data_IF_051821548098
#
_entry.id   IF_051821548098
#
_cell.length_a   1.000
_cell.length_b   1.000
_cell.length_c   1.000
_cell.angle_alpha   90.00
_cell.angle_beta   90.00
_cell.angle_gamma   90.00
#
_symmetry.space_group_name_H-M   'P 1'
#
loop_
_entity.id
_entity.type
_entity.pdbx_description
1 polymer ?
#
# COMPACT_ATOMS: atom_id res chain seq x y z
N UNK A 1 8.80 3.77 -25.35
CA UNK A 1 8.69 4.28 -23.60
C UNK A 1 8.41 2.99 -22.82
N UNK A 2 9.16 3.23 -21.44
CA UNK A 2 8.63 2.10 -20.42
C UNK A 2 7.80 2.93 -19.12
N UNK A 3 6.92 3.21 -18.63
CA UNK A 3 6.61 3.89 -17.23
C UNK A 3 7.31 3.40 -16.19
N UNK A 4 7.68 3.65 -15.57
CA UNK A 4 8.66 3.29 -14.47
C UNK A 4 7.84 4.38 -12.55
N UNK A 5 7.75 5.46 -13.25
CA UNK A 5 6.85 6.55 -12.51
C UNK A 5 5.39 6.70 -12.43
N UNK A 6 4.56 6.34 -11.65
CA UNK A 6 3.18 6.88 -12.40
C UNK A 6 2.41 7.53 -10.96
N UNK A 7 2.28 8.72 -10.80
CA UNK A 7 1.39 10.02 -10.25
C UNK A 7 0.33 9.38 -10.22
N UNK A 8 -0.85 9.62 -9.36
CA UNK A 8 -2.31 9.81 -9.33
C UNK A 8 -2.69 10.60 -8.49
N UNK A 9 -3.06 12.19 -8.94
CA UNK A 9 -4.06 12.82 -8.27
C UNK A 9 -5.12 12.97 -8.18
N UNK A 10 -6.34 12.48 -7.68
CA UNK A 10 -7.44 13.17 -7.52
C UNK A 10 -8.14 13.69 -6.10
N UNK A 11 -8.95 14.65 -5.96
CA UNK A 11 -9.01 14.93 -4.85
C UNK A 11 -10.85 14.94 -4.54
N UNK A 12 -11.51 14.36 -5.59
CA UNK A 12 -12.72 14.73 -6.06
C UNK A 12 -13.08 12.95 -5.97
N UNK A 13 -12.46 12.09 -7.04
CA UNK A 13 -12.82 11.25 -7.33
C UNK A 13 -12.45 10.01 -7.10
N UNK A 14 -12.70 8.67 -6.12
CA UNK A 14 -12.12 7.92 -5.39
C UNK A 14 -11.45 6.98 -6.45
N UNK A 15 -10.45 6.40 -6.15
CA UNK A 15 -9.49 5.16 -6.91
C UNK A 15 -10.05 3.77 -6.33
N UNK A 16 -10.99 3.18 -7.41
CA UNK A 16 -11.40 1.38 -6.53
C UNK A 16 -10.17 0.82 -7.52
N UNK A 17 -10.19 -0.47 -6.78
CA UNK A 17 -9.62 -1.43 -6.81
C UNK A 17 -9.42 -1.97 -7.96
N UNK A 18 -9.99 -1.99 -9.20
CA UNK A 18 -10.12 -2.10 -10.68
C UNK A 18 -9.24 -0.96 -11.34
N UNK A 19 -8.93 -0.24 -10.63
CA UNK A 19 -8.03 0.81 -11.35
C UNK A 19 -6.58 0.33 -11.74
N UNK A 20 -6.38 0.01 -10.35
CA UNK A 20 -5.14 -0.63 -9.63
C UNK A 20 -4.65 -1.85 -10.71
N UNK A 21 -5.67 -3.05 -10.80
CA UNK A 21 -5.47 -3.81 -11.42
C UNK A 21 -5.03 -3.23 -12.91
N UNK A 22 -6.03 -2.60 -13.99
CA UNK A 22 -5.78 -1.97 -15.01
C UNK A 22 -4.11 -1.18 -14.87
N UNK A 23 -3.57 -0.63 -14.21
CA UNK A 23 -2.46 0.01 -13.76
C UNK A 23 -1.58 -1.52 -13.82
N UNK A 24 -1.43 -2.32 -13.28
CA UNK A 24 -0.39 -3.12 -13.36
C UNK A 24 -0.29 -3.89 -14.77
N UNK A 25 -1.52 -3.87 -15.11
CA UNK A 25 -1.20 -4.40 -16.65
C UNK A 25 -1.23 -3.46 -17.77
N UNK A 26 -1.37 -2.61 -17.55
CA UNK A 26 -1.19 -1.32 -18.39
C UNK A 26 0.66 -1.02 -18.32
N UNK A 27 0.95 -0.80 -16.65
CA UNK A 27 2.34 -0.51 -16.60
C UNK A 27 3.45 -1.67 -15.63
N UNK A 28 3.53 -2.86 -15.91
CA UNK A 28 4.39 -3.84 -15.41
C UNK A 28 5.10 -3.52 -14.67
N UNK A 29 5.86 -2.61 -15.72
CA UNK A 29 7.17 -2.37 -14.91
C UNK A 29 7.59 -1.26 -14.06
N UNK A 30 6.23 -0.23 -13.25
CA UNK A 30 6.24 0.21 -12.43
C UNK A 30 7.52 0.21 -11.01
N UNK A 31 8.13 1.08 -10.74
CA UNK A 31 8.92 0.87 -9.43
C UNK A 31 8.44 1.98 -8.45
N UNK A 32 7.62 3.49 -9.15
CA UNK A 32 7.55 4.37 -8.42
C UNK A 32 5.92 4.19 -8.41
N UNK A 33 5.01 4.26 -7.21
CA UNK A 33 3.83 4.67 -7.30
C UNK A 33 3.31 5.79 -5.99
N UNK A 34 2.97 7.22 -6.93
CA UNK A 34 2.33 8.16 -5.73
C UNK A 34 0.97 8.18 -5.60
N UNK A 35 0.45 8.02 -5.29
CA UNK A 35 -1.16 8.38 -4.59
C UNK A 35 -1.46 9.41 -3.84
N UNK A 36 -2.09 10.55 -4.68
CA UNK A 36 -2.70 11.77 -3.61
C UNK A 36 -4.09 11.42 -3.97
N UNK A 37 -4.73 11.02 -2.86
CA UNK A 37 -6.93 10.69 -2.62
C UNK A 37 -7.01 10.75 -1.75
N UNK A 38 -7.80 11.51 -1.10
CA UNK A 38 -8.47 11.70 0.24
C UNK A 38 -9.78 11.03 -0.22
N UNK A 39 -10.23 11.08 -1.01
CA UNK A 39 -12.18 9.84 -0.74
C UNK A 39 -11.39 8.68 -0.28
N UNK A 40 -12.92 8.25 0.31
CA UNK A 40 -13.04 6.96 0.79
C UNK A 40 -13.39 6.03 -0.70
N UNK A 41 -12.84 4.95 -0.30
CA UNK A 41 -13.23 4.09 -1.58
C UNK A 41 -14.97 3.68 -0.98
N UNK A 42 -15.66 3.94 -2.75
CA UNK A 42 -16.75 3.03 -2.06
C UNK A 42 -17.18 2.07 -2.27
N UNK A 43 -16.53 1.42 -3.23
CA UNK A 43 -16.04 -0.51 -2.84
C UNK A 43 -15.45 -0.54 -1.60
N UNK A 44 -15.74 -0.64 -0.85
CA UNK A 44 -14.87 -1.61 0.38
C UNK A 44 -14.97 -2.33 0.42
N UNK A 45 -13.73 -3.15 0.32
CA UNK A 45 -13.01 -4.40 0.29
C UNK A 45 -13.46 -5.29 1.75
N UNK A 46 -14.85 -5.41 2.17
CA UNK A 46 -15.28 -6.32 3.53
C UNK A 46 -14.27 -7.27 3.49
N UNK A 47 -13.42 -7.48 4.73
CA UNK A 47 -12.84 -8.95 5.12
C UNK A 47 -13.96 -9.99 5.17
N UNK A 48 -14.93 -10.06 4.83
CA UNK A 48 -15.52 -11.20 4.77
C UNK A 48 -16.26 -11.38 3.33
N UNK A 49 -14.87 -12.20 2.77
CA UNK A 49 -15.29 -12.53 1.21
C UNK A 49 -16.51 -13.21 1.06
N UNK A 50 -17.33 -12.72 0.83
CA UNK A 50 -18.59 -13.58 -0.39
C UNK A 50 -17.71 -14.53 -1.33
N UNK A 51 -18.20 -15.78 -1.18
CA UNK A 51 -17.29 -16.40 -2.06
C UNK A 51 -17.48 -16.59 -3.48
N UNK A 52 -18.23 -15.74 -3.94
CA UNK A 52 -18.81 -15.06 -5.54
C UNK A 52 -17.97 -13.83 -5.50
N UNK A 53 -16.83 -12.66 -4.46
CA UNK A 53 -16.02 -11.70 -5.08
C UNK A 53 -14.67 -12.44 -4.97
N UNK A 54 -14.29 -13.24 -4.48
CA UNK A 54 -13.18 -14.42 -4.88
C UNK A 54 -12.00 -14.30 -6.32
N UNK A 55 -12.84 -13.68 -7.34
CA UNK A 55 -12.07 -13.33 -8.33
C UNK A 55 -11.53 -11.85 -8.76
N UNK A 56 -11.21 -10.91 -7.75
CA UNK A 56 -10.58 -9.99 -7.43
C UNK A 56 -9.21 -10.27 -7.76
N UNK A 57 -8.34 -10.15 -9.04
CA UNK A 57 -6.86 -10.63 -9.21
C UNK A 57 -6.02 -9.93 -8.09
N UNK A 58 -5.48 -10.44 -7.73
CA UNK A 58 -4.16 -9.91 -6.77
C UNK A 58 -3.28 -8.91 -7.21
N UNK A 59 -3.47 -8.07 -7.11
CA UNK A 59 -2.24 -7.00 -8.05
C UNK A 59 -1.05 -7.19 -7.54
N UNK A 60 -0.02 -7.80 -8.80
CA UNK A 60 1.10 -8.20 -8.24
C UNK A 60 1.62 -6.67 -8.90
N UNK A 61 2.79 -5.96 -7.88
CA UNK A 61 3.52 -5.20 -8.62
C UNK A 61 5.30 -5.97 -8.62
N UNK A 62 5.65 -6.96 -9.49
CA UNK A 62 6.68 -7.28 -9.44
C UNK A 62 7.99 -6.82 -9.31
N UNK A 63 7.90 -5.59 -9.57
CA UNK A 63 9.57 -4.63 -9.05
C UNK A 63 9.60 -3.83 -8.10
N UNK A 64 11.00 -3.24 -7.78
CA UNK A 64 11.57 -3.05 -6.54
C UNK A 64 10.31 -1.88 -6.81
N UNK A 65 9.00 -1.47 -5.67
CA UNK A 65 8.32 -0.51 -5.56
C UNK A 65 8.99 0.17 -4.25
N UNK A 66 8.55 1.87 -5.03
CA UNK A 66 8.47 2.69 -3.71
C UNK A 66 6.99 3.31 -3.82
N UNK A 67 6.17 2.76 -2.84
CA UNK A 67 4.94 3.32 -2.40
C UNK A 67 4.81 4.76 -1.67
N UNK A 68 3.59 5.36 -2.47
CA UNK A 68 3.89 7.37 -1.61
C UNK A 68 2.35 7.16 -1.02
N UNK A 69 1.48 7.12 0.25
CA UNK A 69 0.57 6.46 0.62
C UNK A 69 0.49 8.04 1.87
N UNK A 70 0.88 9.23 1.47
CA UNK A 70 1.25 10.22 2.27
C UNK A 70 -0.14 10.80 2.85
N UNK A 71 -0.90 11.46 1.36
CA UNK A 71 -2.02 12.59 1.87
C UNK A 71 -3.39 10.77 0.90
N UNK A 72 -3.91 10.21 1.22
CA UNK A 72 -4.76 9.70 1.48
C UNK A 72 -5.86 8.76 2.03
N UNK A 73 -6.61 8.35 1.87
CA UNK A 73 -7.28 7.85 2.64
C UNK A 73 -6.90 6.83 3.53
N UNK A 74 -7.44 6.27 4.43
CA UNK A 74 -6.89 4.61 4.91
C UNK A 74 -7.21 3.48 4.11
N UNK A 75 -8.05 3.53 3.42
CA UNK A 75 -8.67 2.59 2.73
C UNK A 75 -7.34 1.89 1.64
N UNK A 76 -6.83 2.83 0.89
CA UNK A 76 -5.92 2.43 0.13
C UNK A 76 -4.55 1.97 1.00
N UNK A 77 -4.29 2.64 2.01
CA UNK A 77 -3.53 1.68 3.30
C UNK A 77 -3.51 0.10 3.32
N UNK A 78 -4.79 0.44 3.33
CA UNK A 78 -5.08 -1.61 3.79
C UNK A 78 -5.40 -1.83 2.33
N UNK A 79 -5.48 -1.13 1.25
CA UNK A 79 -5.30 -2.16 0.36
C UNK A 79 -4.23 -2.53 -0.28
N UNK A 80 -3.38 -1.81 0.00
CA UNK A 80 -1.77 -2.05 -0.42
C UNK A 80 -0.68 -2.84 0.55
N UNK A 81 -1.24 -2.72 2.01
CA UNK A 81 -0.79 -3.39 2.47
C UNK A 81 -1.46 -5.01 3.05
N UNK A 82 -2.11 -5.01 2.29
CA UNK A 82 -3.05 -6.27 2.86
C UNK A 82 -2.71 -7.06 1.82
N UNK A 83 -1.98 -8.50 2.21
CA UNK A 83 -1.10 -9.47 1.06
C UNK A 83 -2.34 -10.02 0.53
N UNK A 84 -3.60 -9.91 0.64
CA UNK A 84 -5.08 -10.60 0.39
C UNK A 84 -5.36 -9.59 -1.11
N UNK A 85 -5.12 -8.52 -0.76
CA UNK A 85 -5.23 -7.65 -1.88
C UNK A 85 -4.71 -7.13 -2.97
N UNK A 86 -3.09 -6.98 -2.63
CA UNK A 86 -2.07 -6.75 -3.19
C UNK A 86 -0.88 -7.25 -2.60
N UNK A 87 0.25 -7.95 -3.67
CA UNK A 87 1.15 -8.28 -3.21
C UNK A 87 2.57 -7.82 -3.80
N UNK A 88 3.36 -7.07 -2.97
CA UNK A 88 4.36 -5.97 -3.16
C UNK A 88 5.47 -7.11 -2.78
N UNK A 89 5.62 -8.08 -3.50
CA UNK A 89 7.28 -8.57 -3.17
C UNK A 89 8.69 -7.95 -2.76
N UNK A 90 8.51 -6.82 -3.70
CA UNK A 90 9.75 -6.00 -3.55
C UNK A 90 9.29 -4.39 -2.92
N UNK A 91 8.18 -4.42 -2.09
CA UNK A 91 8.04 -3.24 -1.18
C UNK A 91 9.44 -3.09 -0.78
N UNK A 92 10.20 -1.63 -1.11
CA UNK A 92 11.23 -0.92 -0.11
C UNK A 92 10.93 0.21 0.60
N UNK A 93 10.16 0.95 0.05
CA UNK A 93 10.38 2.25 1.01
C UNK A 93 8.50 2.23 0.71
N UNK A 94 8.00 2.72 1.90
CA UNK A 94 6.71 3.22 2.06
C UNK A 94 6.22 4.53 2.97
N UNK A 95 6.17 5.79 1.98
CA UNK A 95 5.38 6.40 2.81
C UNK A 95 3.76 6.67 3.23
N UNK A 96 3.76 6.51 4.42
CA UNK A 96 2.50 6.73 4.88
C UNK A 96 2.58 7.62 6.41
N UNK A 97 1.10 7.64 6.68
CA UNK A 97 0.81 8.23 8.09
C UNK A 97 0.99 7.03 9.28
N UNK A 98 1.93 7.60 10.34
CA UNK A 98 1.83 7.03 11.26
C UNK A 98 0.53 6.07 11.73
N UNK A 99 -0.45 6.84 12.36
CA UNK A 99 -1.80 6.45 12.79
C UNK A 99 -2.03 5.42 12.01
N UNK A 100 -2.46 5.80 10.72
CA UNK A 100 -3.13 5.02 9.46
C UNK A 100 -2.24 3.28 9.62
N UNK A 101 -0.48 3.59 9.67
CA UNK A 101 -0.36 2.24 9.45
C UNK A 101 -0.29 1.74 10.77
N UNK A 102 -0.06 1.95 11.96
CA UNK A 102 -0.54 1.20 13.33
C UNK A 102 -1.72 0.49 13.29
N UNK A 103 -2.89 1.68 12.70
CA UNK A 103 -4.53 1.50 12.63
C UNK A 103 -4.56 -0.35 11.74
N UNK A 104 -4.06 -0.44 10.21
CA UNK A 104 -3.82 -1.12 9.64
C UNK A 104 -3.36 -2.37 9.57
N UNK A 105 -2.10 -2.31 10.26
CA UNK A 105 -1.48 -3.14 10.88
C UNK A 105 -1.63 -4.12 11.80
N UNK A 106 -2.32 -3.68 12.92
CA UNK A 106 -3.21 -3.41 14.01
C UNK A 106 -1.44 -3.52 15.05
N UNK A 107 -0.77 -2.54 15.11
CA UNK A 107 0.78 -2.26 15.33
C UNK A 107 1.50 -3.83 14.94
N UNK A 108 1.21 -3.78 13.65
CA UNK A 108 2.39 -5.35 13.47
C UNK A 108 1.75 -6.69 13.45
N UNK A 109 0.35 -7.00 14.49
CA UNK A 109 0.00 -7.82 14.82
C UNK A 109 -0.87 -8.99 13.66
N UNK A 110 -1.68 -7.72 12.51
CA UNK A 110 -2.32 -8.35 11.62
C UNK A 110 -1.14 -9.11 10.28
N UNK A 111 -1.37 -10.73 10.59
CA UNK A 111 -0.49 -11.35 9.43
C UNK A 111 -1.02 -10.93 8.35
N UNK A 112 -1.88 -10.66 7.71
CA UNK A 112 -2.20 -9.97 6.00
C UNK A 112 -1.60 -8.90 5.88
N UNK A 113 -1.28 -7.90 6.68
CA UNK A 113 -0.01 -6.77 6.36
C UNK A 113 1.06 -7.03 6.71
N UNK A 114 1.56 -7.92 7.85
CA UNK A 114 2.94 -8.23 8.36
C UNK A 114 4.05 -8.69 6.47
N UNK A 115 3.46 -9.66 5.68
CA UNK A 115 3.85 -10.14 4.99
C UNK A 115 4.84 -9.12 3.84
N UNK A 116 3.54 -7.93 3.54
CA UNK A 116 4.42 -6.77 2.30
C UNK A 116 5.00 -5.81 3.45
N UNK A 117 4.80 -5.83 4.65
CA UNK A 117 5.64 -4.71 5.41
C UNK A 117 6.79 -5.65 6.01
N UNK A 118 7.25 -6.84 6.13
CA UNK A 118 8.36 -7.42 6.13
C UNK A 118 9.43 -7.19 5.50
N UNK A 119 9.20 -6.90 4.18
CA UNK A 119 10.02 -6.48 3.46
C UNK A 119 10.77 -5.59 2.93
N UNK A 120 9.81 -4.21 3.93
CA UNK A 120 10.58 -3.06 4.04
C UNK A 120 11.87 -2.69 4.44
N UNK A 121 12.44 -1.71 3.66
CA UNK A 121 13.66 -1.05 4.38
C UNK A 121 13.66 0.17 4.41
N UNK A 122 12.45 0.78 4.63
CA UNK A 122 12.49 2.00 5.08
C UNK A 122 11.17 2.82 4.95
N UNK A 123 10.20 3.36 6.03
CA UNK A 123 9.38 3.79 6.40
C UNK A 123 9.34 4.99 6.21
N UNK A 124 8.48 6.40 5.94
CA UNK A 124 8.76 7.93 5.86
C UNK A 124 7.40 8.14 6.03
N UNK A 125 7.59 8.82 7.51
CA UNK A 125 5.97 9.44 7.85
C UNK A 125 6.21 10.98 6.94
N UNK A 126 4.66 11.53 7.24
CA UNK A 126 4.04 12.54 6.76
C UNK A 126 4.56 13.64 8.23
N UNK A 127 4.15 13.54 8.85
CA UNK A 127 3.69 14.33 10.26
C UNK A 127 5.03 14.60 10.98
N UNK A 128 6.60 13.92 10.67
CA UNK A 128 7.32 14.36 11.24
C UNK A 128 8.38 14.06 9.98
N UNK A 129 9.25 14.56 9.28
CA UNK A 129 10.47 13.88 8.26
C UNK A 129 11.25 13.19 8.94
N UNK A 130 11.53 12.03 9.58
CA UNK A 130 11.44 11.09 9.93
C UNK A 130 11.67 10.20 9.51
N UNK A 131 12.60 9.48 8.54
CA UNK A 131 13.03 8.17 7.91
C UNK A 131 13.38 7.18 8.57
N UNK A 132 12.45 5.98 8.88
CA UNK A 132 13.15 4.98 9.94
C UNK A 132 13.90 3.95 9.12
N UNK A 133 14.64 3.60 8.86
CA UNK A 133 15.54 2.02 8.18
C UNK A 133 15.21 0.95 8.67
N UNK A 134 15.06 -0.09 8.25
CA UNK A 134 15.11 -1.49 8.86
C UNK A 134 15.46 -2.12 9.65
N UNK A 135 16.83 -1.73 9.98
CA UNK A 135 17.87 -1.88 11.10
C UNK A 135 17.18 -1.26 12.39
N UNK A 136 16.42 -0.28 12.30
CA UNK A 136 15.93 0.96 13.23
C UNK A 136 14.24 0.22 13.53
N UNK A 137 13.20 -0.61 12.95
CA UNK A 137 12.52 -1.03 13.41
C UNK A 137 12.00 -1.39 14.43
N UNK A 138 12.83 -1.85 14.95
CA UNK A 138 12.46 -2.72 16.14
C UNK A 138 12.36 -1.93 17.35
N UNK A 139 13.09 0.08 17.35
CA UNK A 139 12.52 0.35 18.08
C UNK A 139 11.20 1.46 18.44
N UNK A 140 11.00 1.09 16.90
CA UNK A 140 9.56 1.97 16.66
C UNK A 140 8.71 0.52 16.47
N UNK A 141 8.92 -0.40 16.20
CA UNK A 141 7.19 -1.30 15.38
C UNK A 141 8.41 -2.53 16.35
N UNK A 142 8.08 -3.59 17.48
CA UNK A 142 8.63 -4.44 17.81
C UNK A 142 8.36 -5.62 17.38
N UNK A 143 7.13 -5.55 16.56
CA UNK A 143 6.74 -6.81 15.97
C UNK A 143 6.88 -6.85 14.50
N UNK A 144 7.53 -6.24 13.86
CA UNK A 144 8.07 -6.20 12.87
C UNK A 144 9.19 -6.98 12.17
#
# INVERSE_FOLDING_TARGET
MSVRILSLNDLFVPFEHDLFIKISRAFPLINELILLNICEQQKKLTDQLNEHEQTCSIIEYSHRVKLSLNMVHIDYVKQFLFNTKTCLPHLNTLYAKYDDLMTITENFTNDAARDNCAKLKSIIFDSIPIVIFSKNFYLYFPLL
#
